data_IF_596335335295
#
_entry.id   IF_596335335295
#
_cell.length_a   1.000
_cell.length_b   1.000
_cell.length_c   1.000
_cell.angle_alpha   90.00
_cell.angle_beta   90.00
_cell.angle_gamma   90.00
#
_symmetry.space_group_name_H-M   'P 1'
#
loop_
_entity.id
_entity.type
_entity.pdbx_description
1 polymer ?
#
# COMPACT_ATOMS: atom_id res chain seq x y z
N UNK A 1 -5.85 11.70 -8.01
CA UNK A 1 -6.46 10.50 -7.51
C UNK A 1 -4.80 10.08 -6.98
N UNK A 2 -4.97 9.56 -5.74
CA UNK A 2 -4.08 9.00 -5.15
C UNK A 2 -3.63 7.56 -5.38
N UNK A 3 -2.15 7.29 -5.50
CA UNK A 3 -1.95 5.41 -5.83
C UNK A 3 -0.69 5.27 -5.06
N UNK A 4 -0.69 3.89 -4.62
CA UNK A 4 0.32 3.18 -4.25
C UNK A 4 0.59 2.79 -5.41
N UNK A 5 2.16 1.86 -4.13
CA UNK A 5 3.08 0.88 -5.24
C UNK A 5 2.68 -0.05 -5.30
N UNK A 6 2.73 -1.09 -6.15
CA UNK A 6 2.11 -2.51 -6.42
C UNK A 6 2.64 -3.62 -4.81
N UNK A 7 3.61 -3.04 -4.48
CA UNK A 7 4.61 -3.58 -4.02
C UNK A 7 4.32 -3.35 -2.36
N UNK A 8 3.76 -2.21 -2.07
CA UNK A 8 3.23 -1.53 -0.35
C UNK A 8 1.75 -2.11 -0.66
N UNK A 9 0.92 -2.62 -2.06
CA UNK A 9 -0.24 -2.98 -1.99
C UNK A 9 -0.30 -4.59 -1.93
N UNK A 10 0.63 -5.01 -2.05
CA UNK A 10 0.83 -6.65 -1.79
C UNK A 10 1.03 -6.74 -0.15
N UNK A 11 2.05 -6.03 0.71
CA UNK A 11 2.16 -5.78 1.61
C UNK A 11 1.27 -5.66 2.82
N UNK A 12 0.35 -4.26 2.27
CA UNK A 12 -0.68 -4.26 3.27
C UNK A 12 -2.16 -4.85 3.06
N UNK A 13 -2.72 -5.65 2.12
CA UNK A 13 -3.60 -6.01 1.76
C UNK A 13 -3.22 -7.90 1.97
N UNK A 14 -1.98 -8.09 2.12
CA UNK A 14 -1.48 -9.74 2.21
C UNK A 14 -1.99 -9.91 0.64
N UNK A 15 -2.80 -9.56 -0.11
CA UNK A 15 -3.19 -10.58 -1.60
C UNK A 15 -1.99 -10.82 -2.69
N UNK A 16 -1.46 -11.83 -3.16
CA UNK A 16 -0.72 -12.18 -4.35
C UNK A 16 -0.43 -10.69 -5.45
N UNK A 17 0.42 -10.41 -5.47
CA UNK A 17 1.00 -9.43 -7.01
C UNK A 17 0.52 -9.77 -8.22
N UNK A 18 0.43 -11.52 -8.37
CA UNK A 18 -0.44 -12.29 -9.63
C UNK A 18 -2.06 -11.62 -9.42
N UNK A 19 -2.36 -11.74 -8.13
CA UNK A 19 -4.02 -11.72 -8.49
C UNK A 19 -4.18 -10.26 -8.23
N UNK A 20 -3.60 -9.20 -7.54
CA UNK A 20 -3.78 -7.73 -7.83
C UNK A 20 -3.65 -7.37 -9.14
N UNK A 21 -2.64 -7.74 -9.94
CA UNK A 21 -2.83 -7.61 -11.05
C UNK A 21 -3.28 -8.21 -12.36
N UNK A 22 -4.37 -9.55 -11.66
CA UNK A 22 -5.12 -9.86 -12.41
C UNK A 22 -6.39 -8.95 -12.57
N UNK A 23 -6.69 -8.21 -11.02
CA UNK A 23 -7.51 -7.13 -10.85
C UNK A 23 -7.35 -6.32 -11.54
N UNK A 24 -6.27 -5.52 -12.06
CA UNK A 24 -6.16 -4.36 -12.65
C UNK A 24 -6.33 -4.80 -14.41
N UNK A 25 -6.15 -6.27 -14.63
CA UNK A 25 -6.34 -6.54 -16.52
C UNK A 25 -7.84 -6.99 -16.33
N UNK A 26 -8.69 -7.40 -15.74
CA UNK A 26 -10.15 -7.47 -15.68
C UNK A 26 -10.68 -6.12 -15.38
N UNK A 27 -9.99 -4.90 -14.89
CA UNK A 27 -10.88 -3.38 -14.96
C UNK A 27 -11.71 -3.14 -13.82
N UNK A 28 -11.20 -4.26 -12.55
CA UNK A 28 -11.72 -4.41 -11.38
C UNK A 28 -10.81 -3.45 -10.43
N UNK A 29 -9.60 -3.22 -10.49
CA UNK A 29 -8.86 -2.21 -9.89
C UNK A 29 -8.22 -1.16 -10.77
N UNK A 30 -7.95 -0.09 -11.04
CA UNK A 30 -7.33 1.18 -11.49
C UNK A 30 -5.55 0.91 -10.96
N UNK A 31 -5.20 1.64 -12.53
CA UNK A 31 -3.92 1.63 -12.56
C UNK A 31 -3.61 2.58 -12.45
N UNK A 32 -2.86 2.98 -11.59
CA UNK A 32 -2.15 4.43 -11.69
C UNK A 32 -0.66 4.72 -12.64
N UNK A 33 -0.07 5.85 -13.20
CA UNK A 33 1.02 5.99 -13.52
C UNK A 33 2.21 5.61 -12.99
N UNK A 34 3.03 4.91 -13.78
CA UNK A 34 4.50 4.78 -12.85
C UNK A 34 5.18 6.16 -12.31
N UNK A 35 5.57 5.50 -11.36
CA UNK A 35 6.33 6.56 -10.20
C UNK A 35 7.34 7.08 -10.89
N UNK A 36 8.07 8.08 -10.40
CA UNK A 36 9.58 8.66 -10.29
C UNK A 36 10.62 7.51 -10.36
N UNK A 37 10.28 6.11 -10.56
CA UNK A 37 11.30 5.09 -9.90
C UNK A 37 10.75 4.07 -10.71
N UNK A 38 9.75 4.15 -11.65
CA UNK A 38 9.28 3.32 -12.73
C UNK A 38 8.78 1.97 -12.20
N UNK A 39 8.12 1.74 -10.76
CA UNK A 39 7.48 1.27 -9.94
C UNK A 39 6.09 1.17 -10.74
N UNK A 40 4.87 0.23 -10.46
CA UNK A 40 3.61 -0.03 -11.22
C UNK A 40 3.26 0.47 -9.64
N UNK A 41 1.83 1.09 -10.07
CA UNK A 41 1.61 2.20 -9.19
C UNK A 41 -0.42 1.77 -9.43
N UNK A 42 -0.97 1.63 -8.47
CA UNK A 42 -2.63 1.22 -8.26
C UNK A 42 -3.29 2.53 -7.19
N UNK A 43 -4.51 2.50 -8.02
CA UNK A 43 -5.04 3.36 -7.17
C UNK A 43 -5.45 2.98 -6.21
N UNK A 44 -5.33 4.19 -5.64
CA UNK A 44 -5.54 3.79 -3.53
C UNK A 44 -7.00 3.37 -3.48
N UNK A 45 -7.91 3.85 -3.81
CA UNK A 45 -9.19 3.69 -3.07
C UNK A 45 -9.41 2.28 -3.54
N UNK A 46 -9.27 1.85 -4.37
CA UNK A 46 -9.43 -0.07 -4.64
C UNK A 46 -8.51 -0.57 -4.03
N UNK A 47 -6.77 -0.19 -3.57
CA UNK A 47 -6.28 -0.75 -2.46
C UNK A 47 -7.12 -0.78 -1.06
N UNK A 48 -7.36 0.08 -0.60
CA UNK A 48 -8.08 0.39 0.79
C UNK A 48 -9.55 0.10 1.05
N UNK A 49 -9.99 -0.68 -0.18
CA UNK A 49 -11.17 -1.47 -0.09
C UNK A 49 -11.12 -2.74 0.02
N UNK A 50 -9.87 -3.20 0.40
CA UNK A 50 -9.03 -4.59 0.11
C UNK A 50 -8.33 -4.74 1.19
N UNK A 51 -8.09 -3.73 2.11
CA UNK A 51 -7.09 -3.56 3.63
C UNK A 51 -8.44 -4.15 4.90
N UNK A 52 -8.23 -5.21 5.19
CA UNK A 52 -8.31 -5.64 6.23
C UNK A 52 -8.43 -4.69 7.34
N UNK A 53 -8.20 -3.39 7.73
CA UNK A 53 -8.16 -2.79 8.93
C UNK A 53 -8.84 -0.90 8.34
N UNK A 54 -9.37 -0.51 8.92
CA UNK A 54 -9.69 0.91 8.92
C UNK A 54 -8.10 1.41 9.35
N UNK A 55 -8.02 2.85 7.75
CA UNK A 55 -6.99 3.73 7.88
C UNK A 55 -7.45 4.90 8.16
N UNK A 56 -7.65 5.77 9.18
CA UNK A 56 -8.20 7.39 9.16
C UNK A 56 -7.12 8.11 7.76
N UNK A 57 -7.55 9.38 7.81
CA UNK A 57 -7.09 10.18 7.13
C UNK A 57 -5.35 10.64 7.18
N UNK A 58 -5.28 10.57 8.29
CA UNK A 58 -3.88 10.41 8.80
C UNK A 58 -2.94 9.52 8.42
N UNK A 59 -3.43 8.35 8.89
CA UNK A 59 -2.52 7.02 8.44
C UNK A 59 -2.84 6.99 7.05
N UNK A 60 -3.73 7.35 6.14
CA UNK A 60 -3.54 7.41 4.58
C UNK A 60 -2.11 8.12 4.18
N UNK A 61 -2.29 9.52 4.85
CA UNK A 61 -1.36 10.82 4.35
C UNK A 61 0.21 9.61 4.79
N UNK A 62 0.37 9.69 5.71
CA UNK A 62 1.30 8.35 6.30
C UNK A 62 1.91 7.54 5.60
N UNK A 63 0.90 6.50 4.82
CA UNK A 63 1.17 5.57 3.99
C UNK A 63 1.85 5.81 2.71
N UNK A 64 1.12 7.17 1.99
CA UNK A 64 1.58 7.90 0.98
C UNK A 64 3.00 8.13 1.86
N UNK A 65 3.30 8.90 2.27
CA UNK A 65 4.65 9.08 2.69
C UNK A 65 5.64 8.45 2.73
N UNK A 66 5.55 7.00 2.96
CA UNK A 66 6.01 6.06 3.31
C UNK A 66 5.95 5.34 2.44
N UNK A 67 5.25 4.82 1.49
CA UNK A 67 5.36 4.54 0.08
C UNK A 67 6.02 5.34 -0.94
N UNK A 68 6.17 6.71 -0.62
CA UNK A 68 7.36 7.89 -1.47
C UNK A 68 8.47 7.44 -1.02
N UNK A 69 8.82 6.79 0.26
CA UNK A 69 10.27 6.72 0.55
C UNK A 69 11.00 7.82 2.30
N UNK A 70 9.85 7.95 2.38
CA UNK A 70 10.14 8.80 4.06
C UNK A 70 10.25 7.80 5.00
N UNK A 71 11.83 7.76 5.44
CA UNK A 71 11.58 6.82 6.35
C UNK A 71 11.43 7.17 7.98
N UNK A 72 10.83 8.25 8.24
CA UNK A 72 10.07 8.55 9.56
C UNK A 72 8.51 8.17 9.25
N UNK A 73 7.99 7.92 8.50
CA UNK A 73 6.57 7.79 7.93
C UNK A 73 6.69 6.07 8.03
N UNK A 74 8.01 5.36 7.04
CA UNK A 74 8.49 4.20 7.18
C UNK A 74 7.90 3.39 8.35
N UNK A 75 9.05 4.47 9.52
CA UNK A 75 8.62 3.86 10.92
C UNK A 75 7.94 4.24 11.94
N UNK A 76 6.79 4.75 11.43
CA UNK A 76 5.11 4.77 12.33
C UNK A 76 4.80 4.11 11.51
N UNK A 77 4.58 3.78 9.69
CA UNK A 77 3.39 2.68 9.53
C UNK A 77 3.64 1.55 9.81
N UNK A 78 4.93 0.87 10.15
CA UNK A 78 5.55 -0.28 10.64
C UNK A 78 5.19 -0.71 12.28
N UNK A 79 5.09 0.62 13.15
CA UNK A 79 4.58 0.80 14.15
C UNK A 79 3.41 0.35 14.07
N UNK A 80 2.28 1.08 13.46
CA UNK A 80 0.83 1.09 13.24
C UNK A 80 0.35 -0.32 12.66
N UNK A 81 1.31 -1.21 11.76
CA UNK A 81 0.55 -2.47 11.49
C UNK A 81 1.29 -3.60 12.35
N UNK A 82 2.28 -3.13 13.41
CA UNK A 82 2.85 -3.91 14.46
C UNK A 82 1.66 -4.07 15.11
N UNK A 83 1.15 -2.63 15.69
CA UNK A 83 0.07 -2.34 17.06
C UNK A 83 -0.86 -3.41 16.28
N UNK A 84 -1.87 -3.80 15.47
CA UNK A 84 -3.01 -3.80 14.86
C UNK A 84 -2.74 -5.48 14.74
N UNK A 85 -1.48 -6.18 15.02
CA UNK A 85 -0.91 -7.33 14.31
C UNK A 85 -1.01 -7.71 12.88
N UNK A 86 -1.12 -6.99 11.92
CA UNK A 86 -0.77 -6.82 10.67
C UNK A 86 0.91 -7.26 10.53
N UNK A 87 1.67 -7.90 10.99
CA UNK A 87 3.10 -7.92 11.41
C UNK A 87 3.51 -8.57 10.14
N UNK A 88 2.86 -9.20 8.67
CA UNK A 88 3.30 -8.85 7.38
C UNK A 88 3.46 -7.60 6.95
N UNK A 89 2.70 -6.47 7.05
CA UNK A 89 2.83 -5.49 6.68
C UNK A 89 3.51 -4.43 7.24
N UNK A 90 3.85 -4.62 8.52
CA UNK A 90 4.55 -3.77 9.42
C UNK A 90 5.78 -4.47 9.16
N UNK A 91 6.12 -5.58 8.83
CA UNK A 91 8.18 -6.22 8.66
C UNK A 91 8.09 -5.45 6.97
N UNK A 92 7.53 -5.27 5.96
CA UNK A 92 7.56 -4.27 4.96
C UNK A 92 8.27 -3.08 5.26
N UNK A 93 7.68 -2.43 6.43
CA UNK A 93 8.24 -0.69 6.29
C UNK A 93 9.12 -1.33 7.45
N UNK A 94 9.23 -1.93 8.14
CA UNK A 94 10.58 -2.02 9.20
C UNK A 94 11.88 -2.63 8.41
N UNK A 95 11.89 -2.91 7.52
CA UNK A 95 13.26 -2.90 6.81
C UNK A 95 14.04 -2.09 5.73
#
# INVERSE_FOLDING_TARGET
MDTLSLDASVAITGISRRTLWRRVTDGSMGRGDKDGRSRAMLALDDVLGLVDMALNADDIAMLLRADAGDAEAQADMGALFYVAGAHKAALYWLN
#
